data_IF_270024870110
#
_entry.id   IF_270024870110
#
_cell.length_a   1.000
_cell.length_b   1.000
_cell.length_c   1.000
_cell.angle_alpha   90.00
_cell.angle_beta   90.00
_cell.angle_gamma   90.00
#
_symmetry.space_group_name_H-M   'P 1'
#
loop_
_entity.id
_entity.type
_entity.pdbx_description
1 polymer ?
#
# COMPACT_ATOMS: atom_id res chain seq x y z
N UNK A 1 -0.97 -6.48 -7.64
CA UNK A 1 -2.53 -7.23 -7.66
C UNK A 1 -2.74 -8.01 -9.28
N UNK A 2 -1.98 -7.26 -10.40
CA UNK A 2 -1.97 -8.13 -11.63
C UNK A 2 -0.61 -9.53 -11.57
N UNK A 3 0.55 -8.94 -10.60
CA UNK A 3 1.07 -10.20 -10.97
C UNK A 3 1.01 -11.32 -10.04
N UNK A 4 -0.01 -11.30 -8.68
CA UNK A 4 -0.07 -12.22 -8.36
C UNK A 4 -1.11 -13.43 -8.97
N UNK A 5 -2.39 -13.14 -9.70
CA UNK A 5 -2.90 -13.94 -10.89
C UNK A 5 -2.11 -15.18 -11.68
N UNK A 6 -0.68 -14.27 -12.06
CA UNK A 6 -0.10 -14.88 -13.17
C UNK A 6 0.49 -15.41 -12.30
N UNK A 7 1.71 -15.42 -11.05
CA UNK A 7 2.02 -16.14 -10.43
C UNK A 7 1.62 -17.44 -9.84
N UNK A 8 0.24 -17.43 -9.71
CA UNK A 8 -0.47 -18.59 -9.11
C UNK A 8 -1.30 -19.34 -10.42
N UNK A 9 -1.50 -18.69 -11.14
CA UNK A 9 -1.88 -19.48 -12.37
C UNK A 9 -0.76 -20.46 -13.16
N UNK A 10 0.90 -19.79 -12.71
CA UNK A 10 1.94 -21.01 -13.39
C UNK A 10 2.46 -21.95 -12.32
N UNK A 11 1.51 -21.66 -11.58
CA UNK A 11 2.01 -22.84 -10.06
C UNK A 11 1.01 -23.79 -10.45
N UNK A 12 -0.49 -23.51 -10.87
CA UNK A 12 -1.20 -24.60 -11.33
C UNK A 12 -2.57 -24.43 -10.55
N UNK A 13 -2.68 -23.17 -9.77
CA UNK A 13 -3.91 -22.88 -9.42
C UNK A 13 -5.31 -22.66 -9.87
N UNK A 14 -6.16 -23.40 -9.55
CA UNK A 14 -7.49 -23.15 -10.31
C UNK A 14 -7.63 -21.34 -9.99
N UNK A 15 -8.93 -20.95 -11.26
CA UNK A 15 -9.49 -19.66 -11.03
C UNK A 15 -10.31 -19.12 -10.17
N UNK A 16 -10.91 -20.28 -9.61
CA UNK A 16 -11.82 -19.82 -8.30
C UNK A 16 -10.77 -19.93 -7.21
N UNK A 17 -9.82 -20.59 -6.64
CA UNK A 17 -8.61 -19.99 -5.95
C UNK A 17 -8.26 -18.97 -6.18
N UNK A 18 -7.85 -18.30 -7.07
CA UNK A 18 -7.42 -17.29 -7.63
C UNK A 18 -8.42 -16.06 -7.46
N UNK A 19 -9.53 -16.13 -7.85
CA UNK A 19 -10.70 -15.86 -7.77
C UNK A 19 -10.92 -14.75 -5.70
N UNK A 20 -10.97 -15.80 -5.56
CA UNK A 20 -11.17 -15.98 -4.10
C UNK A 20 -10.10 -14.80 -3.38
N UNK A 21 -8.94 -15.38 -3.58
CA UNK A 21 -7.52 -14.90 -2.94
C UNK A 21 -7.69 -12.98 -3.33
N UNK A 22 -8.14 -12.88 -4.44
CA UNK A 22 -8.58 -11.59 -5.42
C UNK A 22 -9.59 -10.90 -4.50
N UNK A 23 -10.88 -11.20 -4.35
CA UNK A 23 -11.75 -10.73 -3.63
C UNK A 23 -11.65 -10.53 -2.29
N UNK A 24 -10.79 -11.41 -1.40
CA UNK A 24 -10.59 -10.74 -0.30
C UNK A 24 -9.56 -10.06 0.16
N UNK A 25 -8.46 -9.55 -1.02
CA UNK A 25 -7.68 -8.41 -1.03
C UNK A 25 -8.47 -7.24 -1.37
N UNK A 26 -9.35 -7.28 -2.17
CA UNK A 26 -10.75 -5.98 -2.64
C UNK A 26 -11.00 -5.53 -0.68
N UNK A 27 -11.88 -6.81 -0.60
CA UNK A 27 -12.13 -6.44 0.59
C UNK A 27 -11.15 -5.44 1.48
N UNK A 28 -9.89 -6.15 1.27
CA UNK A 28 -9.01 -5.56 2.64
C UNK A 28 -8.66 -4.32 2.23
N UNK A 29 -8.77 -3.49 0.97
CA UNK A 29 -8.64 -2.49 0.34
C UNK A 29 -9.66 -1.39 1.32
N UNK A 30 -10.94 -2.02 0.81
CA UNK A 30 -11.72 -1.59 1.20
C UNK A 30 -12.93 -1.09 2.24
N UNK A 31 -12.86 -2.79 3.22
CA UNK A 31 -13.62 -2.69 4.16
C UNK A 31 -13.27 -1.78 5.58
N UNK A 32 -11.99 -1.52 5.72
CA UNK A 32 -10.97 -0.96 6.51
C UNK A 32 -11.45 0.23 7.01
N UNK A 33 -12.03 0.81 5.39
CA UNK A 33 -12.38 2.82 5.31
C UNK A 33 -13.71 3.02 6.11
N UNK A 34 -14.11 2.34 6.45
CA UNK A 34 -15.23 2.54 7.63
C UNK A 34 -14.96 2.45 9.24
N UNK A 35 -13.28 1.98 9.48
CA UNK A 35 -12.96 2.31 10.77
C UNK A 35 -11.84 3.51 10.57
N UNK A 36 -11.19 3.57 9.20
CA UNK A 36 -9.55 4.33 8.87
C UNK A 36 -9.79 5.51 9.52
N UNK A 37 -11.13 6.14 9.11
CA UNK A 37 -10.78 7.65 10.07
C UNK A 37 -10.72 7.93 10.87
N UNK A 38 -11.84 6.98 12.08
CA UNK A 38 -11.84 6.81 13.56
C UNK A 38 -10.04 7.00 13.95
N UNK A 39 -9.94 6.08 13.41
CA UNK A 39 -8.17 5.41 14.20
C UNK A 39 -7.00 6.72 13.58
N UNK A 40 -7.21 7.41 12.54
CA UNK A 40 -6.60 8.89 11.99
C UNK A 40 -6.83 9.34 13.03
N UNK A 41 -7.92 10.05 13.46
CA UNK A 41 -8.84 10.82 14.34
C UNK A 41 -8.10 10.45 16.41
N UNK A 42 -8.48 9.42 16.32
CA UNK A 42 -7.93 8.43 17.88
C UNK A 42 -6.20 8.65 18.17
N UNK A 43 -5.97 8.25 16.64
CA UNK A 43 -3.77 8.04 16.96
C UNK A 43 -3.07 8.79 15.86
N UNK A 44 -4.02 9.26 15.28
CA UNK A 44 -2.84 10.58 14.35
C UNK A 44 -2.76 10.04 12.99
N UNK A 45 -2.77 10.61 11.83
CA UNK A 45 -2.37 10.11 10.58
C UNK A 45 -1.20 9.25 10.82
N UNK A 46 0.31 10.15 11.28
CA UNK A 46 1.28 9.49 10.72
C UNK A 46 1.98 7.66 10.93
N UNK A 47 1.02 7.34 12.62
CA UNK A 47 1.10 5.98 13.20
C UNK A 47 -0.17 5.37 12.24
N UNK A 48 -0.96 5.55 11.73
CA UNK A 48 -1.85 5.15 10.45
C UNK A 48 -0.93 4.79 9.57
N UNK A 49 0.02 5.44 9.48
CA UNK A 49 0.39 5.60 7.78
C UNK A 49 1.68 4.39 7.98
N UNK A 50 2.63 4.39 9.29
CA UNK A 50 3.07 3.85 9.02
C UNK A 50 2.62 2.20 9.67
N UNK A 51 1.85 1.69 10.33
CA UNK A 51 0.88 0.64 10.37
C UNK A 51 0.60 0.08 9.44
N UNK A 52 0.02 0.71 8.17
CA UNK A 52 0.16 0.67 6.80
C UNK A 52 1.28 -0.18 6.12
N UNK A 53 2.66 0.55 6.35
CA UNK A 53 3.53 0.92 5.75
C UNK A 53 4.11 -0.73 6.36
N UNK A 54 4.01 -0.89 7.41
CA UNK A 54 4.13 -2.49 7.68
C UNK A 54 3.48 -3.22 7.43
N UNK A 55 2.41 -3.50 7.47
CA UNK A 55 1.33 -4.66 6.62
C UNK A 55 2.00 -4.70 5.32
N UNK A 56 2.40 -3.88 4.78
CA UNK A 56 2.76 -3.64 3.30
C UNK A 56 4.42 -4.70 3.04
N UNK A 57 5.20 -3.79 4.58
CA UNK A 57 6.42 -5.28 4.77
C UNK A 57 6.02 -6.41 4.86
N UNK A 58 5.33 -6.95 5.51
CA UNK A 58 4.44 -8.20 6.01
C UNK A 58 4.29 -9.03 4.62
N UNK A 59 3.57 -8.58 4.05
CA UNK A 59 3.08 -8.76 2.62
C UNK A 59 4.74 -9.17 1.84
N UNK A 60 5.52 -8.40 2.11
CA UNK A 60 6.37 -9.13 1.33
C UNK A 60 7.13 -10.14 1.82
N UNK A 61 7.42 -10.12 3.13
CA UNK A 61 8.04 -11.13 4.07
C UNK A 61 7.00 -12.35 3.90
N UNK A 62 5.49 -13.04 4.12
CA UNK A 62 5.09 -13.80 3.60
C UNK A 62 5.05 -14.38 2.25
N UNK A 63 5.61 -13.38 1.29
CA UNK A 63 5.49 -13.92 -0.05
C UNK A 63 6.58 -14.13 -0.28
N UNK A 64 7.83 -14.38 0.71
CA UNK A 64 8.90 -15.15 0.70
C UNK A 64 8.89 -16.95 1.35
N UNK A 65 8.01 -16.65 2.30
CA UNK A 65 7.78 -17.84 3.28
C UNK A 65 7.21 -19.29 2.00
N UNK A 66 6.78 -19.28 1.39
CA UNK A 66 6.44 -20.54 0.49
C UNK A 66 5.09 -19.76 -0.76
N UNK A 67 5.04 -20.71 -1.74
CA UNK A 67 3.44 -20.24 -2.44
C UNK A 67 2.76 -21.45 -2.28
N UNK A 68 2.06 -21.31 -0.93
CA UNK A 68 0.67 -22.18 -0.55
C UNK A 68 -0.45 -21.28 -0.69
N UNK A 69 -1.45 -21.36 -1.11
CA UNK A 69 -2.72 -20.78 -0.80
C UNK A 69 -2.59 -20.17 0.45
N UNK A 70 -2.37 -20.13 1.27
CA UNK A 70 -2.56 -19.30 2.58
C UNK A 70 -1.04 -18.80 2.63
N UNK A 71 -0.44 -18.46 1.92
CA UNK A 71 0.49 -17.89 1.77
C UNK A 71 -0.09 -16.32 1.24
N UNK A 72 -0.42 -16.74 0.16
CA UNK A 72 -1.17 -16.20 -1.09
C UNK A 72 -2.07 -14.72 -0.21
N UNK A 73 -2.85 -16.08 0.36
CA UNK A 73 -3.92 -15.27 1.11
C UNK A 73 -4.15 -14.18 2.01
N UNK A 74 -3.17 -14.47 2.57
CA UNK A 74 -2.75 -13.79 4.15
C UNK A 74 -1.97 -12.53 3.56
N UNK A 75 -0.79 -12.95 2.41
CA UNK A 75 -0.05 -12.04 2.31
C UNK A 75 -1.16 -10.75 0.85
N UNK A 76 -2.06 -10.86 0.47
CA UNK A 76 -2.92 -10.23 -0.07
C UNK A 76 -3.98 -9.59 0.67
N UNK A 77 -4.40 -10.36 1.88
CA UNK A 77 -5.12 -9.51 2.51
C UNK A 77 -4.22 -8.20 3.42
N UNK A 78 -3.00 -8.67 3.73
CA UNK A 78 -1.88 -8.02 4.32
C UNK A 78 -1.69 -6.55 3.44
N UNK A 79 -1.83 -6.93 1.99
CA UNK A 79 -1.13 -5.94 0.83
C UNK A 79 -2.70 -5.12 1.07
N UNK A 80 -3.99 -5.31 1.13
CA UNK A 80 -5.09 -4.78 0.86
C UNK A 80 -5.04 -3.54 2.21
N UNK A 81 -5.09 -4.10 3.16
CA UNK A 81 -5.30 -3.22 4.47
C UNK A 81 -4.17 -2.46 4.46
N UNK A 82 -2.71 -2.91 4.10
CA UNK A 82 -1.74 -2.00 3.85
C UNK A 82 -2.35 -0.81 2.77
N UNK A 83 -2.25 -0.94 1.93
CA UNK A 83 -2.94 -0.07 0.89
C UNK A 83 -4.19 0.82 1.51
N UNK A 84 -4.98 0.36 2.17
CA UNK A 84 -6.12 1.55 2.39
C UNK A 84 -5.57 2.06 3.82
N UNK A 85 -5.01 1.63 5.04
CA UNK A 85 -3.96 3.24 5.72
C UNK A 85 -3.13 3.48 4.95
N UNK A 86 -2.03 3.17 4.23
CA UNK A 86 -1.10 4.18 3.41
C UNK A 86 -2.23 5.09 2.82
N UNK A 87 -2.74 4.69 1.78
CA UNK A 87 -3.66 5.36 0.89
C UNK A 87 -4.59 6.53 1.61
N UNK A 88 -5.49 6.09 2.75
CA UNK A 88 -6.06 6.91 3.51
C UNK A 88 -5.31 8.01 4.32
N UNK A 89 -4.08 7.83 5.04
CA UNK A 89 -3.68 8.50 6.08
C UNK A 89 -2.59 9.33 4.87
N UNK A 90 -2.29 8.94 3.89
CA UNK A 90 -1.64 10.51 2.93
C UNK A 90 -2.64 11.20 2.52
N UNK A 91 -3.57 10.74 2.05
CA UNK A 91 -4.59 11.39 1.41
C UNK A 91 -4.60 12.63 2.83
N UNK A 92 -5.20 11.90 3.43
CA UNK A 92 -5.64 12.58 4.90
C UNK A 92 -4.14 13.53 5.71
N UNK A 93 -2.69 12.92 5.18
CA UNK A 93 -1.93 14.28 5.48
C UNK A 93 -1.68 15.47 4.06
N UNK A 94 -2.39 14.38 3.26
CA UNK A 94 -2.32 15.78 2.12
C UNK A 94 -3.28 16.71 2.13
N UNK A 95 -4.04 16.94 2.96
CA UNK A 95 -5.06 18.01 3.26
C UNK A 95 -4.63 18.80 3.88
N UNK A 96 -3.75 18.86 4.70
CA UNK A 96 -3.20 19.98 5.82
C UNK A 96 -2.00 20.41 5.07
N UNK A 97 -1.92 20.50 3.63
CA UNK A 97 -0.53 20.96 2.90
C UNK A 97 -0.93 21.74 1.60
N UNK A 98 -2.59 22.47 2.07
CA UNK A 98 -2.87 23.17 0.56
C UNK A 98 -4.13 24.29 1.05
N UNK A 99 -4.76 25.21 0.53
CA UNK A 99 -5.55 25.98 0.75
C UNK A 99 -7.05 25.59 -0.06
N UNK A 100 -8.25 25.75 0.66
CA UNK A 100 -9.45 25.26 0.44
C UNK A 100 -9.54 25.43 -1.17
N UNK A 101 -8.76 26.63 -1.73
CA UNK A 101 -9.16 26.91 -3.23
C UNK A 101 -8.29 26.18 -3.43
N UNK A 102 -7.24 25.51 -3.42
CA UNK A 102 -6.33 24.50 -4.28
C UNK A 102 -6.63 23.12 -4.24
N UNK A 103 -7.80 22.87 -3.48
CA UNK A 103 -7.77 21.71 -2.99
C UNK A 103 -8.25 20.64 -4.32
N UNK A 104 -9.24 20.93 -5.13
CA UNK A 104 -9.80 20.21 -6.52
C UNK A 104 -8.20 19.50 -7.39
N UNK A 105 -7.55 21.17 -7.41
CA UNK A 105 -6.04 20.95 -7.99
C UNK A 105 -4.65 19.71 -7.50
N UNK A 106 -4.89 19.82 -5.98
CA UNK A 106 -3.95 19.25 -5.23
C UNK A 106 -4.18 17.50 -5.14
N UNK A 107 -5.64 17.54 -5.19
CA UNK A 107 -6.41 16.20 -5.15
C UNK A 107 -6.18 15.51 -6.43
N UNK A 108 -6.66 16.22 -7.23
CA UNK A 108 -6.95 15.69 -8.92
C UNK A 108 -4.89 15.29 -9.30
N UNK A 109 -4.16 16.04 -8.95
CA UNK A 109 -2.89 15.83 -9.37
C UNK A 109 -2.41 14.54 -8.08
N UNK A 110 -2.52 14.01 -7.05
CA UNK A 110 -2.46 13.39 -5.93
C UNK A 110 -3.38 11.96 -7.09
N UNK A 111 -4.47 12.40 -7.15
CA UNK A 111 -5.00 11.06 -7.48
C UNK A 111 -4.34 10.32 -9.07
N UNK A 112 -3.94 11.33 -9.72
CA UNK A 112 -3.78 11.18 -11.20
C UNK A 112 -1.73 10.57 -11.16
N UNK A 113 -1.73 10.48 -9.81
CA UNK A 113 0.25 10.09 -9.76
C UNK A 113 -0.05 8.70 -9.48
N UNK A 114 -1.30 8.43 -8.24
CA UNK A 114 -1.68 7.38 -7.50
C UNK A 114 -1.89 6.56 -8.71
N UNK A 115 -2.99 6.69 -9.40
CA UNK A 115 -4.10 5.63 -10.25
C UNK A 115 -2.93 5.74 -11.54
N UNK A 116 -2.13 6.88 -12.04
CA UNK A 116 -1.08 6.55 -13.06
C UNK A 116 -0.16 5.40 -12.75
N UNK A 117 0.70 5.58 -11.52
CA UNK A 117 1.72 4.80 -11.18
C UNK A 117 1.15 3.62 -11.30
N UNK A 118 -0.23 2.89 -10.49
CA UNK A 118 -0.60 2.12 -9.92
C UNK A 118 -0.99 1.30 -11.45
N UNK A 119 -1.22 1.96 -12.88
CA UNK A 119 -1.73 1.40 -14.02
C UNK A 119 -0.27 0.95 -15.10
N UNK A 120 0.93 2.06 -14.73
CA UNK A 120 2.08 1.87 -15.44
C UNK A 120 2.73 0.45 -14.29
N UNK A 121 2.65 0.51 -13.21
CA UNK A 121 3.04 -1.30 -12.63
C UNK A 121 1.83 -2.28 -12.78
N UNK A 122 0.75 -2.17 -13.44
CA UNK A 122 -0.10 -3.25 -13.68
C UNK A 122 0.13 -3.75 -14.91
N UNK A 123 0.60 -2.68 -16.24
CA UNK A 123 1.46 -3.41 -17.54
C UNK A 123 2.71 -3.97 -17.39
N UNK A 124 3.34 -3.24 -16.53
CA UNK A 124 4.82 -3.78 -16.16
C UNK A 124 4.65 -5.35 -15.59
N UNK A 125 3.89 -5.67 -14.66
CA UNK A 125 3.45 -6.41 -13.82
C UNK A 125 3.64 -8.25 -14.87
N UNK A 126 2.74 -8.31 -15.89
CA UNK A 126 3.54 -9.31 -16.67
C UNK A 126 4.90 -9.79 -17.03
N UNK A 127 5.31 -8.63 -17.29
CA UNK A 127 7.25 -8.92 -18.13
C UNK A 127 7.84 -8.78 -17.21
N UNK A 128 7.53 -8.52 -15.47
CA UNK A 128 8.44 -8.43 -14.64
C UNK A 128 8.11 -9.66 -13.89
N UNK A 129 7.10 -10.37 -13.63
CA UNK A 129 6.68 -11.56 -13.29
C UNK A 129 7.29 -12.27 -14.36
N UNK A 130 7.70 -12.42 -15.70
CA UNK A 130 8.09 -13.60 -16.32
C UNK A 130 9.42 -13.67 -16.27
N UNK A 131 10.10 -11.94 -15.87
CA UNK A 131 11.43 -12.00 -15.71
C UNK A 131 12.27 -12.41 -14.50
N UNK A 132 11.46 -11.65 -13.43
CA UNK A 132 12.04 -11.81 -12.34
C UNK A 132 11.46 -13.14 -11.39
N UNK A 133 10.41 -13.98 -11.43
CA UNK A 133 9.58 -14.41 -10.80
C UNK A 133 9.25 -13.91 -9.29
N UNK A 134 7.89 -14.72 -9.21
CA UNK A 134 7.19 -14.36 -7.51
C UNK A 134 8.09 -13.95 -6.61
N UNK A 135 9.26 -14.37 -6.12
CA UNK A 135 10.00 -14.00 -4.84
C UNK A 135 10.91 -12.42 -5.43
N UNK A 136 11.15 -12.22 -6.54
CA UNK A 136 12.19 -11.38 -6.89
C UNK A 136 11.50 -10.02 -6.79
N UNK A 137 10.48 -10.22 -7.44
CA UNK A 137 9.19 -9.42 -7.83
C UNK A 137 8.68 -8.40 -6.61
N UNK A 138 8.90 -9.28 -5.54
CA UNK A 138 8.33 -8.65 -4.28
C UNK A 138 9.08 -8.09 -3.34
N UNK A 139 11.18 -8.54 -3.55
CA UNK A 139 11.98 -8.11 -3.18
C UNK A 139 12.01 -6.66 -3.53
N UNK A 140 11.95 -6.37 -4.69
CA UNK A 140 12.09 -5.11 -5.74
C UNK A 140 10.82 -4.07 -5.08
N UNK A 141 9.84 -4.23 -4.46
CA UNK A 141 8.99 -3.47 -3.48
C UNK A 141 9.66 -2.65 -1.85
N UNK A 142 10.52 -3.61 -2.06
CA UNK A 142 11.16 -3.43 -0.62
C UNK A 142 11.90 -1.78 -0.56
N UNK A 143 12.95 -0.89 -1.24
CA UNK A 143 13.39 0.17 -1.47
C UNK A 143 11.84 1.28 -1.44
N UNK A 144 10.78 0.97 -2.04
CA UNK A 144 10.02 1.72 -1.92
C UNK A 144 9.30 1.86 -0.91
N UNK A 145 9.13 0.67 -0.12
CA UNK A 145 8.10 0.27 1.21
C UNK A 145 9.07 1.81 2.56
N UNK A 146 10.29 1.31 2.08
CA UNK A 146 11.21 1.94 2.69
C UNK A 146 11.36 3.15 2.77
N UNK A 147 11.46 3.44 1.20
CA UNK A 147 11.83 5.48 1.01
C UNK A 147 10.06 6.21 2.02
N UNK A 148 9.07 5.20 1.35
CA UNK A 148 7.93 5.91 1.90
C UNK A 148 7.80 5.65 3.95
N UNK A 149 8.46 4.64 4.39
CA UNK A 149 8.55 4.48 5.45
C UNK A 149 9.57 5.90 6.05
N UNK A 150 10.87 6.21 5.76
CA UNK A 150 11.81 7.21 5.89
C UNK A 150 10.79 8.60 5.38
N UNK A 151 10.19 8.83 4.64
CA UNK A 151 9.87 9.92 4.36
C UNK A 151 8.35 10.40 5.45
N UNK A 152 7.96 9.26 5.70
CA UNK A 152 6.71 9.93 6.68
C UNK A 152 7.60 10.00 7.69
N UNK A 153 8.47 8.87 8.94
CA UNK A 153 9.46 9.36 9.61
C UNK A 153 9.78 10.84 9.77
N UNK A 154 10.37 11.26 9.02
CA UNK A 154 11.13 12.49 8.33
C UNK A 154 10.71 13.97 8.90
N UNK A 155 9.07 13.67 8.12
CA UNK A 155 8.21 14.63 8.06
C UNK A 155 7.39 14.62 9.36
N UNK A 156 7.43 13.71 10.38
CA UNK A 156 6.97 13.55 12.00
C UNK A 156 8.08 14.29 12.43
N UNK A 157 9.32 14.33 12.47
CA UNK A 157 10.64 15.06 13.12
C UNK A 157 10.85 16.71 12.85
N UNK A 158 10.42 16.94 11.42
CA UNK A 158 10.13 18.05 11.30
C UNK A 158 9.44 18.77 12.11
N UNK A 159 8.18 18.56 12.19
CA UNK A 159 7.19 19.32 12.56
C UNK A 159 7.09 19.54 14.41
N UNK A 160 8.00 18.22 14.96
CA UNK A 160 7.96 18.39 16.28
C UNK A 160 9.39 19.37 16.19
N UNK A 161 10.00 19.93 15.35
CA UNK A 161 11.45 20.67 15.68
C UNK A 161 10.46 22.61 15.45
N UNK A 162 9.61 22.36 14.47
CA UNK A 162 9.15 23.60 14.37
C UNK A 162 8.44 24.16 15.55
N UNK A 163 7.61 22.98 16.22
CA UNK A 163 6.68 23.67 17.59
C UNK A 163 7.97 23.62 18.46
N UNK A 164 9.07 23.16 18.45
CA UNK A 164 9.82 23.48 20.06
C UNK A 164 11.12 24.55 19.50
N UNK A 165 11.02 25.65 18.53
CA UNK A 165 11.51 26.43 18.11
C UNK A 165 10.48 28.33 18.26
N UNK A 166 9.41 27.45 18.55
CA UNK A 166 8.37 29.03 18.67
C UNK A 166 7.75 28.89 20.43
N UNK A 167 8.08 28.01 20.87
CA UNK A 167 7.96 27.94 22.73
C UNK A 167 9.02 28.23 23.13
#
# INVERSE_FOLDING_TARGET
MTATPLAMKSIGYEFSDIASIIQWHVLGMFLPSFITGRLITRFGTVPIIQLGCALLLLCVLIAQLGTSYWFFWVALVALGVGWNFTFIGATSLLTLTYLPNEKAKVQGMNDFLVFGFSAAGALLAGHLQHWLGWEMLNLVMLPAIGLAMWAVWYSRRSHKRSLATTA
#
